data_IF_725064021628
#
_entry.id   IF_725064021628
#
_cell.length_a   1.000
_cell.length_b   1.000
_cell.length_c   1.000
_cell.angle_alpha   90.00
_cell.angle_beta   90.00
_cell.angle_gamma   90.00
#
_symmetry.space_group_name_H-M   'P 1'
#
loop_
_entity.id
_entity.type
_entity.pdbx_description
1 polymer ?
#
# COMPACT_ATOMS: atom_id res chain seq x y z
N UNK A 1 16.24 4.15 14.11
CA UNK A 1 15.80 2.79 14.72
C UNK A 1 16.56 1.51 14.36
N UNK A 2 16.25 1.03 15.15
CA UNK A 2 16.96 -0.52 14.75
C UNK A 2 15.55 -1.58 13.56
N UNK A 3 16.61 -1.93 12.75
CA UNK A 3 15.21 -2.65 11.52
C UNK A 3 14.82 -4.02 12.63
N UNK A 4 15.25 -4.81 13.24
CA UNK A 4 13.91 -5.52 14.10
C UNK A 4 13.15 -4.69 14.67
N UNK A 5 13.07 -3.16 15.23
CA UNK A 5 12.64 -2.77 16.28
C UNK A 5 11.42 -2.29 15.43
N UNK A 6 11.56 -2.12 14.27
CA UNK A 6 10.71 -1.37 13.14
C UNK A 6 9.62 -2.65 12.73
N UNK A 7 10.52 -3.74 11.88
CA UNK A 7 9.89 -5.03 11.64
C UNK A 7 8.50 -5.36 12.66
N UNK A 8 9.10 -5.39 14.22
CA UNK A 8 8.35 -5.52 14.88
C UNK A 8 7.39 -4.90 16.11
N UNK A 9 7.68 -3.69 15.35
CA UNK A 9 7.12 -2.34 16.32
C UNK A 9 5.61 -2.35 15.23
N UNK A 10 6.20 -1.79 14.03
CA UNK A 10 5.36 -1.52 13.08
C UNK A 10 3.46 -2.27 13.59
N UNK A 11 2.89 -1.32 13.34
CA UNK A 11 1.00 -1.58 13.54
C UNK A 11 0.50 -0.75 12.10
N UNK A 12 -0.72 -1.66 11.66
CA UNK A 12 -1.46 -0.64 11.15
C UNK A 12 -2.59 -0.09 11.71
N UNK A 13 -1.81 1.29 11.59
CA UNK A 13 -2.51 2.37 12.10
C UNK A 13 -4.34 3.01 11.46
N UNK A 14 -5.52 2.87 12.36
CA UNK A 14 -6.32 3.42 11.64
C UNK A 14 -6.98 4.76 12.54
N UNK A 15 -6.44 5.30 13.20
CA UNK A 15 -6.73 6.60 14.33
C UNK A 15 -5.50 7.67 14.12
N UNK A 16 -5.47 8.95 13.39
CA UNK A 16 -4.28 9.58 13.35
C UNK A 16 -4.66 10.78 14.26
N UNK A 17 -4.02 11.63 14.96
CA UNK A 17 -4.07 12.99 15.36
C UNK A 17 -4.24 14.07 14.38
N UNK A 18 -4.79 15.24 14.80
CA UNK A 18 -4.46 16.64 13.78
C UNK A 18 -3.15 16.90 13.65
N UNK A 19 -2.41 16.23 14.10
CA UNK A 19 -0.96 16.86 14.19
C UNK A 19 0.00 17.11 12.56
N UNK A 20 -0.09 17.82 11.93
CA UNK A 20 0.67 17.46 10.24
C UNK A 20 1.44 16.67 10.62
N UNK A 21 2.22 16.15 9.72
CA UNK A 21 3.10 15.32 8.98
C UNK A 21 4.15 16.24 8.00
N UNK A 22 5.39 16.56 8.52
CA UNK A 22 6.06 17.34 7.56
C UNK A 22 6.42 16.96 6.30
N UNK A 23 6.68 18.00 5.59
CA UNK A 23 6.91 17.48 4.09
C UNK A 23 8.28 17.08 4.26
N UNK A 24 8.78 17.26 4.67
CA UNK A 24 10.55 16.98 4.80
C UNK A 24 10.64 15.36 5.08
N UNK A 25 9.68 14.76 6.11
CA UNK A 25 9.25 13.85 6.40
C UNK A 25 8.93 12.92 5.70
N UNK A 26 7.97 13.31 4.76
CA UNK A 26 7.28 12.60 3.77
C UNK A 26 8.02 12.46 2.49
N UNK A 27 8.68 13.42 1.95
CA UNK A 27 10.00 13.15 1.51
C UNK A 27 11.04 12.19 1.70
N UNK A 28 11.83 11.92 3.21
CA UNK A 28 12.51 11.10 3.58
C UNK A 28 11.98 9.89 3.36
N UNK A 29 10.65 9.49 3.84
CA UNK A 29 10.18 8.91 3.52
C UNK A 29 9.77 7.80 2.40
N UNK A 30 9.75 8.67 1.15
CA UNK A 30 9.48 8.49 -0.09
C UNK A 30 11.23 7.82 -0.52
N UNK A 31 11.89 8.73 -0.16
CA UNK A 31 13.61 8.69 -0.72
C UNK A 31 13.93 6.84 0.29
N UNK A 32 13.44 6.37 1.09
CA UNK A 32 13.57 5.21 1.67
C UNK A 32 13.00 4.22 0.96
N UNK A 33 11.50 4.60 0.62
CA UNK A 33 10.72 3.64 -0.08
C UNK A 33 11.29 3.25 -1.21
N UNK A 34 11.87 3.98 -2.51
CA UNK A 34 12.53 3.89 -3.49
C UNK A 34 14.12 3.05 -3.24
N UNK A 35 14.50 3.09 -2.19
CA UNK A 35 15.59 1.74 -2.18
C UNK A 35 14.64 0.27 -2.28
N UNK A 36 14.21 0.25 -2.22
CA UNK A 36 13.43 -1.40 -2.40
C UNK A 36 14.11 -2.08 -3.65
N UNK A 37 14.18 -3.25 -3.28
CA UNK A 37 14.74 -4.14 -4.36
C UNK A 37 13.81 -4.09 -5.78
N UNK A 38 13.65 -3.93 -6.91
CA UNK A 38 12.51 -4.56 -8.32
C UNK A 38 13.21 -5.28 -9.23
N UNK A 39 12.79 -6.00 -9.53
CA UNK A 39 13.18 -7.04 -10.99
C UNK A 39 14.04 -6.36 -11.87
N UNK A 40 15.05 -7.16 -12.07
CA UNK A 40 16.32 -5.62 -13.19
C UNK A 40 16.44 -4.23 -12.56
N UNK A 41 16.20 -4.32 -11.50
CA UNK A 41 15.89 -2.71 -11.39
C UNK A 41 15.00 -1.80 -12.12
N UNK A 42 13.59 -2.50 -12.24
CA UNK A 42 12.53 -2.04 -13.20
C UNK A 42 12.05 -0.51 -12.38
N UNK A 43 12.05 -0.17 -11.37
CA UNK A 43 11.34 0.50 -10.54
C UNK A 43 9.67 0.59 -10.73
N UNK A 44 9.36 0.07 -10.91
CA UNK A 44 8.00 0.18 -11.08
C UNK A 44 6.71 0.52 -11.02
N UNK A 45 7.59 1.43 -9.68
CA UNK A 45 6.24 2.12 -8.98
C UNK A 45 6.52 3.84 -8.97
N UNK A 46 4.99 4.22 -8.77
CA UNK A 46 4.79 5.61 -8.74
C UNK A 46 3.88 5.98 -7.76
N UNK A 47 4.20 7.06 -7.52
CA UNK A 47 3.71 7.69 -6.29
C UNK A 47 2.60 8.92 -6.48
N UNK A 48 1.21 9.04 -5.90
CA UNK A 48 0.48 10.42 -5.95
C UNK A 48 0.57 10.77 -4.65
N UNK A 49 1.36 12.07 -3.89
CA UNK A 49 0.97 12.40 -2.47
C UNK A 49 -0.27 13.31 -2.75
N UNK A 50 -0.96 12.53 -1.68
CA UNK A 50 -2.83 13.48 -1.47
C UNK A 50 -2.62 14.36 -0.33
N UNK A 51 -2.76 15.45 0.09
CA UNK A 51 -2.57 16.33 1.38
C UNK A 51 -4.01 17.37 1.07
N UNK A 52 -4.86 17.61 2.02
CA UNK A 52 -5.77 18.39 2.02
C UNK A 52 -6.49 17.70 1.41
N UNK A 53 -6.96 19.10 0.28
CA UNK A 53 -8.15 18.65 -0.60
C UNK A 53 -8.39 17.01 -1.91
N UNK A 54 -7.26 17.51 -2.39
CA UNK A 54 -6.93 16.20 -2.95
C UNK A 54 -7.68 14.45 -2.09
N UNK A 55 -7.03 14.98 -0.59
CA UNK A 55 -7.38 13.53 -0.14
C UNK A 55 -8.55 13.12 0.72
N UNK A 56 -9.03 14.56 0.79
CA UNK A 56 -10.79 14.84 0.86
C UNK A 56 -11.55 14.35 -0.14
N UNK A 57 -11.16 14.47 -1.56
CA UNK A 57 -11.89 14.08 -2.42
C UNK A 57 -11.45 12.54 -2.88
N UNK A 58 -10.53 11.86 -2.58
CA UNK A 58 -10.06 10.14 -2.30
C UNK A 58 -11.15 9.71 -1.50
N UNK A 59 -11.33 10.18 -0.54
CA UNK A 59 -12.12 10.05 0.83
C UNK A 59 -13.41 9.95 0.05
N UNK A 60 -14.04 11.24 -0.19
CA UNK A 60 -15.71 10.85 -0.95
C UNK A 60 -15.82 10.07 -2.21
N UNK A 61 -15.01 9.79 -2.93
CA UNK A 61 -14.80 8.69 -4.22
C UNK A 61 -15.23 7.42 -3.66
N UNK A 62 -14.16 7.08 -2.13
CA UNK A 62 -14.30 5.49 -1.89
C UNK A 62 -15.96 5.75 -0.63
N UNK A 63 -16.29 6.78 -0.06
CA UNK A 63 -17.22 6.72 0.88
C UNK A 63 -18.47 6.71 -0.23
N UNK A 64 -18.62 7.50 -1.60
CA UNK A 64 -19.71 7.09 -2.49
C UNK A 64 -20.28 6.16 -3.21
N UNK A 65 -18.56 5.07 -3.84
CA UNK A 65 -18.54 4.30 -3.54
C UNK A 65 -19.25 2.78 -3.30
N UNK A 66 -19.09 2.89 -1.84
CA UNK A 66 -19.65 2.35 -0.50
C UNK A 66 -21.08 2.41 -0.34
N UNK A 67 -21.50 3.60 -1.06
CA UNK A 67 -22.92 3.95 -1.01
C UNK A 67 -23.71 3.21 -1.70
N UNK A 68 -22.94 3.33 -3.39
CA UNK A 68 -24.03 2.46 -4.29
C UNK A 68 -23.80 0.88 -4.22
N UNK A 69 -22.81 1.08 -3.74
CA UNK A 69 -22.54 -1.04 -3.52
C UNK A 69 -23.36 -1.50 -2.53
N UNK A 70 -23.72 -0.95 -1.78
CA UNK A 70 -24.69 -0.75 -0.31
C UNK A 70 -25.82 -1.04 -0.71
N UNK A 71 -26.32 0.23 -1.54
CA UNK A 71 -27.78 0.70 -2.33
C UNK A 71 -27.57 -0.94 -3.10
N UNK A 72 -27.32 -1.86 -4.09
CA UNK A 72 -27.45 -2.83 -4.83
C UNK A 72 -27.03 -4.07 -3.69
N UNK A 73 -26.90 -3.90 -2.86
CA UNK A 73 -26.73 -4.80 -1.31
C UNK A 73 -25.50 -5.87 -1.55
N UNK A 74 -24.59 -4.99 -2.67
CA UNK A 74 -23.00 -5.81 -2.94
C UNK A 74 -22.03 -5.94 -1.51
N UNK A 75 -21.73 -6.90 -1.01
CA UNK A 75 -20.10 -6.61 0.04
C UNK A 75 -19.47 -5.63 -0.10
N UNK A 76 -19.24 -4.59 0.90
CA UNK A 76 -18.89 -3.12 0.53
C UNK A 76 -16.93 -3.83 1.27
N UNK A 77 -16.96 -4.55 2.33
CA UNK A 77 -16.13 -5.25 3.25
C UNK A 77 -15.89 -4.23 4.18
N UNK A 78 -14.58 -3.30 4.12
CA UNK A 78 -14.13 -2.37 4.96
C UNK A 78 -14.57 -0.94 4.55
N UNK A 79 -14.66 -1.01 2.75
CA UNK A 79 -14.57 0.73 2.39
C UNK A 79 -14.73 1.89 2.59
N UNK A 80 -16.18 1.78 3.62
CA UNK A 80 -16.62 2.95 4.48
C UNK A 80 -15.64 3.12 5.55
N UNK A 81 -15.41 2.49 6.16
CA UNK A 81 -14.21 2.78 7.02
C UNK A 81 -12.98 3.00 6.73
N UNK A 82 -12.63 2.80 5.87
CA UNK A 82 -10.86 2.93 5.58
C UNK A 82 -11.27 4.01 4.74
N UNK A 83 -12.49 4.72 4.26
CA UNK A 83 -12.60 6.09 3.42
C UNK A 83 -12.77 7.18 5.09
N UNK A 84 -12.92 6.70 6.07
CA UNK A 84 -13.28 7.70 6.92
C UNK A 84 -11.91 7.53 7.51
N UNK A 85 -11.03 6.59 7.20
CA UNK A 85 -9.32 6.67 7.78
C UNK A 85 -8.55 7.80 6.82
N UNK A 86 -8.50 7.52 5.38
CA UNK A 86 -8.39 8.78 4.38
C UNK A 86 -8.36 10.16 4.72
N UNK A 87 -9.74 9.31 5.07
CA UNK A 87 -10.01 11.34 5.55
C UNK A 87 -9.33 12.32 6.28
N UNK A 88 -9.29 11.50 7.61
CA UNK A 88 -8.87 12.16 8.81
C UNK A 88 -6.76 12.24 8.72
N UNK A 89 -6.82 11.45 7.99
CA UNK A 89 -5.20 11.11 7.25
C UNK A 89 -4.52 12.23 7.16
N UNK A 90 -3.32 13.29 7.79
CA UNK A 90 -2.88 14.42 7.21
C UNK A 90 -2.20 14.18 5.78
N UNK A 91 -1.68 12.51 5.34
CA UNK A 91 -1.16 12.48 3.92
C UNK A 91 -1.61 11.18 3.51
N UNK A 92 -1.98 11.06 2.50
CA UNK A 92 -2.50 9.67 1.94
C UNK A 92 -1.65 9.43 0.29
N UNK A 93 -0.90 8.93 0.45
CA UNK A 93 -0.39 8.27 -0.75
C UNK A 93 -0.61 7.51 -1.42
N UNK A 94 -0.95 7.72 -3.66
CA UNK A 94 -1.55 6.92 -3.98
C UNK A 94 -0.45 6.23 -4.63
N UNK A 95 -0.39 4.86 -4.51
CA UNK A 95 0.63 3.90 -5.17
C UNK A 95 0.53 3.21 -6.16
N UNK A 96 0.90 3.46 -7.47
CA UNK A 96 0.57 2.75 -8.92
C UNK A 96 1.84 1.74 -9.09
N UNK A 97 1.60 0.87 -10.27
CA UNK A 97 2.48 0.10 -10.86
C UNK A 97 2.82 1.27 -12.73
N UNK A 98 3.73 1.47 -12.63
CA UNK A 98 4.07 1.99 -13.88
C UNK A 98 3.41 1.23 -15.13
N UNK A 99 3.13 1.83 -16.37
CA UNK A 99 2.92 1.16 -17.87
C UNK A 99 3.84 0.60 -17.94
N UNK A 100 3.29 -0.55 -18.19
CA UNK A 100 4.17 -1.67 -18.92
C UNK A 100 5.31 -1.36 -20.33
N UNK A 101 6.37 -1.47 -20.18
CA UNK A 101 7.29 -0.91 -21.47
C UNK A 101 6.48 -1.69 -22.84
N UNK A 102 5.92 -0.72 -24.31
CA UNK A 102 6.26 -1.33 -25.24
C UNK A 102 6.56 -2.85 -25.78
N UNK A 103 7.71 -2.47 -25.21
CA UNK A 103 8.23 -3.98 -26.12
C UNK A 103 7.96 -5.29 -25.38
N UNK A 104 7.29 -5.49 -24.38
CA UNK A 104 6.64 -6.26 -23.84
C UNK A 104 5.23 -6.94 -24.38
N UNK A 105 5.59 -8.01 -25.21
CA UNK A 105 4.61 -8.51 -25.90
C UNK A 105 3.29 -8.44 -25.05
N UNK A 106 2.02 -8.61 -25.56
CA UNK A 106 0.68 -8.47 -24.73
C UNK A 106 0.63 -9.95 -23.95
N UNK A 107 0.84 -11.26 -24.44
CA UNK A 107 0.73 -12.21 -23.96
C UNK A 107 1.55 -12.94 -22.69
N UNK A 108 2.93 -11.48 -22.49
CA UNK A 108 3.63 -11.77 -20.99
C UNK A 108 3.02 -10.96 -20.13
N UNK A 109 2.00 -9.72 -20.73
CA UNK A 109 1.39 -8.99 -19.85
C UNK A 109 1.33 -9.13 -18.44
N UNK A 110 0.55 -10.06 -18.03
CA UNK A 110 0.10 -10.88 -16.78
C UNK A 110 1.18 -11.76 -15.95
N UNK A 111 2.67 -12.08 -16.57
CA UNK A 111 3.80 -12.48 -16.07
C UNK A 111 4.24 -11.07 -15.52
N UNK A 112 4.54 -10.08 -16.17
CA UNK A 112 5.33 -9.19 -16.29
C UNK A 112 4.78 -8.34 -14.90
N UNK A 113 3.21 -8.21 -14.96
CA UNK A 113 2.31 -7.47 -14.14
C UNK A 113 2.59 -8.29 -12.69
N UNK A 114 2.96 -9.77 -12.55
CA UNK A 114 2.90 -10.47 -11.42
C UNK A 114 4.35 -10.17 -10.67
N UNK A 115 5.50 -9.58 -11.87
CA UNK A 115 6.68 -9.78 -10.91
C UNK A 115 6.86 -8.63 -10.54
N UNK A 116 6.16 -7.45 -11.06
CA UNK A 116 6.27 -5.87 -10.75
C UNK A 116 5.63 -5.80 -10.01
N UNK A 117 4.40 -6.38 -9.53
CA UNK A 117 3.18 -6.33 -8.53
C UNK A 117 4.08 -6.79 -6.79
N UNK A 118 5.03 -7.55 -7.11
CA UNK A 118 5.93 -8.01 -6.14
C UNK A 118 7.22 -6.96 -5.47
N UNK A 119 7.22 -6.19 -6.97
CA UNK A 119 8.52 -5.05 -6.77
C UNK A 119 7.36 -4.33 -5.68
N UNK A 120 6.44 -3.69 -6.23
CA UNK A 120 5.69 -2.54 -5.90
C UNK A 120 5.49 -3.12 -4.17
N UNK A 121 4.77 -4.36 -4.14
CA UNK A 121 4.77 -4.71 -2.71
C UNK A 121 5.52 -4.50 -1.65
N UNK A 122 7.27 -4.83 -2.01
CA UNK A 122 8.59 -5.10 -1.21
C UNK A 122 8.44 -2.86 -1.20
N UNK A 123 8.18 -2.17 -2.11
CA UNK A 123 8.39 -1.17 -1.70
C UNK A 123 7.13 -0.11 -0.92
N UNK A 124 5.95 -0.75 -0.97
CA UNK A 124 5.07 -0.43 0.13
C UNK A 124 5.66 -0.93 1.45
N UNK A 125 6.08 -1.98 1.49
CA UNK A 125 6.71 -2.85 3.13
C UNK A 125 7.74 -1.83 3.30
N UNK A 126 8.47 -1.16 2.43
CA UNK A 126 9.90 -0.29 3.10
C UNK A 126 8.86 1.19 3.44
N UNK A 127 8.04 1.47 2.99
CA UNK A 127 7.20 2.68 3.17
C UNK A 127 7.07 2.65 4.41
N UNK A 128 6.27 2.01 4.81
CA UNK A 128 5.72 1.43 6.19
C UNK A 128 6.44 1.14 7.25
N UNK A 129 7.75 0.70 6.71
CA UNK A 129 9.35 0.43 7.58
C UNK A 129 9.67 1.92 7.85
N UNK A 130 9.87 2.88 7.00
CA UNK A 130 10.13 4.28 7.02
C UNK A 130 9.62 4.85 7.55
N UNK A 131 8.12 4.90 7.49
CA UNK A 131 7.13 6.11 8.42
C UNK A 131 7.42 5.28 9.90
N UNK A 132 7.47 4.22 10.23
CA UNK A 132 7.52 3.61 12.00
C UNK A 132 8.87 4.17 12.61
N UNK A 133 9.93 4.13 11.76
CA UNK A 133 11.02 5.05 11.83
C UNK A 133 11.29 5.98 12.38
N UNK A 134 10.53 6.89 11.64
CA UNK A 134 9.82 8.43 11.29
C UNK A 134 9.18 8.77 12.52
N UNK A 135 8.29 7.73 13.65
CA UNK A 135 7.60 7.52 14.89
C UNK A 135 5.95 8.23 14.29
N UNK A 136 5.74 7.69 12.55
CA UNK A 136 4.03 7.82 12.33
C UNK A 136 3.94 6.53 12.31
N UNK A 137 2.23 6.77 12.32
CA UNK A 137 1.61 5.55 12.11
C UNK A 137 1.13 5.60 10.32
N UNK A 138 0.95 4.34 9.91
CA UNK A 138 0.85 4.05 8.66
C UNK A 138 -0.34 2.61 8.04
N UNK A 139 -1.23 3.33 7.28
CA UNK A 139 -2.11 1.93 6.54
C UNK A 139 -1.82 1.54 5.03
N UNK A 140 -1.83 0.18 4.91
CA UNK A 140 -1.53 -0.14 3.53
C UNK A 140 -3.10 -0.19 3.09
N UNK A 141 -3.56 -0.04 2.42
CA UNK A 141 -5.38 0.25 2.02
C UNK A 141 -5.27 -0.09 0.82
N UNK A 142 -5.68 -1.40 0.07
CA UNK A 142 -6.12 -1.71 -0.90
C UNK A 142 -7.70 -1.68 -1.30
N UNK A 143 -8.36 -1.29 -0.68
CA UNK A 143 -10.51 -0.95 -0.59
C UNK A 143 -9.83 0.13 -1.36
N UNK A 144 -9.47 1.01 -1.79
CA UNK A 144 -9.21 2.09 -2.78
C UNK A 144 -9.32 1.33 -4.59
N UNK A 145 -8.98 0.35 -4.63
CA UNK A 145 -9.43 -1.06 -5.55
C UNK A 145 -10.77 -1.45 -6.15
N UNK A 146 -11.79 -1.12 -5.25
CA UNK A 146 -13.27 -0.58 -5.33
C UNK A 146 -13.31 0.21 -6.53
N UNK A 147 -12.91 1.83 -6.49
CA UNK A 147 -12.41 2.72 -7.08
C UNK A 147 -11.60 2.75 -7.98
N UNK A 148 -11.15 1.92 -8.85
CA UNK A 148 -10.10 2.08 -9.51
C UNK A 148 -10.02 2.92 -10.52
N UNK A 149 -11.44 2.97 -11.05
CA UNK A 149 -11.53 3.93 -12.67
C UNK A 149 -11.64 5.35 -11.86
N UNK A 150 -12.52 5.80 -11.28
CA UNK A 150 -12.59 7.72 -10.21
C UNK A 150 -11.12 7.79 -9.94
N UNK A 151 -10.63 6.83 -9.25
CA UNK A 151 -9.47 7.53 -8.83
C UNK A 151 -8.41 7.81 -10.02
N UNK A 152 -8.06 6.51 -10.81
CA UNK A 152 -7.01 6.43 -11.73
C UNK A 152 -7.52 7.98 -12.84
N UNK A 153 -8.63 8.26 -13.37
CA UNK A 153 -8.90 9.04 -13.97
C UNK A 153 -8.62 10.61 -13.28
N UNK A 154 -8.86 10.49 -12.06
CA UNK A 154 -8.50 12.11 -11.30
C UNK A 154 -7.06 12.22 -10.98
N UNK A 155 -6.16 11.24 -10.56
CA UNK A 155 -5.04 10.92 -9.82
C UNK A 155 -3.59 10.30 -10.29
N UNK A 156 -4.55 10.03 -11.51
CA UNK A 156 -3.62 8.34 -12.05
C UNK A 156 -2.71 9.29 -12.94
N UNK A 157 -2.09 8.51 -14.06
CA UNK A 157 -1.26 8.56 -15.33
C UNK A 157 -1.96 7.73 -16.25
N UNK A 158 -1.77 7.91 -17.52
CA UNK A 158 -2.39 7.47 -18.42
C UNK A 158 -1.48 5.88 -18.55
N UNK A 159 -1.79 4.69 -18.65
CA UNK A 159 -1.76 3.30 -18.48
C UNK A 159 -1.42 2.96 -16.86
N UNK A 160 -0.76 3.85 -15.80
CA UNK A 160 -0.43 2.93 -15.07
C UNK A 160 -1.53 2.74 -13.95
N UNK A 161 -1.50 1.56 -13.75
CA UNK A 161 -2.22 0.33 -12.81
C UNK A 161 -2.26 1.12 -10.93
N UNK A 162 -3.55 1.24 -10.81
CA UNK A 162 -3.81 1.87 -8.92
C UNK A 162 -3.41 -0.06 -8.29
N UNK A 163 -2.73 0.24 -7.51
CA UNK A 163 -2.16 -1.00 -6.40
C UNK A 163 -3.04 -0.88 -5.27
N UNK A 164 -2.47 0.48 -4.69
CA UNK A 164 -3.07 0.43 -3.31
C UNK A 164 -3.30 2.25 -2.47
N UNK A 165 -3.06 2.11 -1.92
CA UNK A 165 -2.87 3.63 -1.10
C UNK A 165 -2.16 3.09 0.30
N UNK A 166 -1.62 4.29 0.73
CA UNK A 166 -1.07 4.33 1.86
C UNK A 166 -1.52 5.48 2.70
N UNK A 167 -2.04 5.46 3.67
CA UNK A 167 -2.11 6.88 4.97
C UNK A 167 -1.25 6.98 5.98
N UNK A 168 -1.10 8.17 6.15
CA UNK A 168 -0.03 8.14 6.87
C UNK A 168 -0.19 9.70 8.10
N UNK A 169 0.27 9.57 9.52
CA UNK A 169 -0.14 10.52 10.13
C UNK A 169 0.54 9.87 11.68
N UNK A 170 0.99 11.12 12.44
CA UNK A 170 0.74 10.57 13.99
C UNK A 170 -0.44 9.84 14.78
N UNK A 171 -0.02 8.86 15.24
CA UNK A 171 -0.73 7.46 15.28
C UNK A 171 -1.51 8.25 17.20
N UNK A 172 -3.06 8.19 16.30
CA UNK A 172 -3.72 8.35 18.10
C UNK A 172 -4.13 7.00 18.98
N UNK A 173 -3.26 6.19 18.38
CA UNK A 173 -4.23 4.29 18.82
C UNK A 173 -2.44 3.83 18.89
N UNK A 174 -2.71 2.60 19.71
CA UNK A 174 -1.50 1.70 20.07
C UNK A 174 -2.14 0.25 20.13
N UNK A 175 -2.61 0.14 18.79
CA UNK A 175 -3.22 -1.56 18.57
C UNK A 175 -1.82 -2.39 19.26
N UNK A 176 -2.29 -3.55 19.90
CA UNK A 176 -0.97 -4.86 20.27
C UNK A 176 -0.80 -5.35 18.94
N UNK A 177 -0.33 -6.36 18.60
CA UNK A 177 0.29 -7.06 18.12
C UNK A 177 -0.88 -7.80 17.67
N UNK A 178 -0.75 -8.04 16.37
CA UNK A 178 -1.89 -9.19 15.66
C UNK A 178 -1.54 -10.45 15.49
N UNK A 179 -2.32 -11.75 15.68
CA UNK A 179 -1.43 -13.26 15.75
C UNK A 179 -0.55 -13.16 14.34
N UNK A 180 0.21 -14.44 14.36
CA UNK A 180 1.07 -14.97 13.64
C UNK A 180 0.94 -16.23 14.01
N UNK A 181 1.22 -16.69 12.44
CA UNK A 181 1.33 -18.34 12.44
C UNK A 181 3.12 -18.41 12.90
N UNK A 182 3.57 -19.76 13.46
CA UNK A 182 4.61 -19.90 13.76
C UNK A 182 5.19 -20.10 11.76
N UNK A 183 6.99 -19.53 11.66
CA UNK A 183 7.21 -19.18 10.73
C UNK A 183 7.53 -21.26 10.54
N UNK A 184 7.68 -21.91 11.25
CA UNK A 184 7.93 -23.29 11.08
C UNK A 184 6.34 -23.83 10.40
N UNK A 185 5.55 -22.98 10.76
CA UNK A 185 4.21 -24.08 10.16
C UNK A 185 4.43 -23.44 8.62
N UNK A 186 5.02 -22.36 8.47
CA UNK A 186 5.19 -21.82 6.75
C UNK A 186 6.05 -22.62 5.54
N UNK A 187 6.83 -23.11 6.80
CA UNK A 187 8.86 -23.63 6.22
C UNK A 187 8.33 -25.21 5.97
N UNK A 188 8.87 -25.69 5.06
CA UNK A 188 9.55 -26.84 4.71
C UNK A 188 10.87 -26.62 4.42
N UNK A 189 11.71 -27.62 4.90
CA UNK A 189 13.10 -27.59 4.42
C UNK A 189 13.64 -28.77 3.74
N UNK A 190 14.58 -28.97 2.70
CA UNK A 190 14.82 -29.93 2.18
C UNK A 190 16.26 -30.08 2.10
N UNK A 191 17.12 -30.66 3.20
CA UNK A 191 18.01 -30.86 3.08
C UNK A 191 19.22 -31.94 2.41
N UNK A 192 18.07 -33.10 1.65
CA UNK A 192 18.02 -34.46 1.19
C UNK A 192 17.63 -34.30 -0.38
N UNK A 193 18.09 -35.48 -0.76
CA UNK A 193 17.35 -35.67 -2.19
C UNK A 193 15.63 -36.08 -2.13
N UNK A 194 15.02 -35.38 -2.52
CA UNK A 194 13.38 -35.44 -2.66
C UNK A 194 13.21 -36.70 -2.96
N UNK A 195 12.54 -37.41 -1.93
CA UNK A 195 11.58 -38.53 -2.34
C UNK A 195 10.79 -38.23 -3.74
N UNK A 196 11.13 -38.61 -4.86
CA UNK A 196 10.06 -38.47 -5.89
C UNK A 196 8.91 -39.15 -5.91
N UNK A 197 8.03 -39.23 -5.51
CA UNK A 197 6.36 -39.65 -5.51
C UNK A 197 6.17 -40.04 -6.94
N UNK A 198 6.55 -41.42 -7.47
CA UNK A 198 5.63 -41.83 -8.89
C UNK A 198 4.75 -41.82 -8.88
#
# INVERSE_FOLDING_TARGET
>A
METQQAIYGRRSIRRYTAEPVPRDTVEAILAATIRAPSAKNAQPWRFVVLEGDPARQLADIMQQTADDLSARGDDIGSLSWTAAVVRQAPVTILVYEAAPPEEIPLHAHEDYHFVMLQSVGGAIQTMLLAAHDHGLGSLWICDVLYCTEPISARFGRAGDRLVAAVSLGHPAESPGPRPRRSWQELTRWLSGEPEIRR
#
